data_IF_098961111460
#
_entry.id   IF_098961111460
#
_cell.length_a   1.000
_cell.length_b   1.000
_cell.length_c   1.000
_cell.angle_alpha   90.00
_cell.angle_beta   90.00
_cell.angle_gamma   90.00
#
_symmetry.space_group_name_H-M   'P 1'
#
loop_
_entity.id
_entity.type
_entity.pdbx_description
1 polymer ?
#
# COMPACT_ATOMS: atom_id res chain seq x y z
N UNK A 1 -7.10 13.09 -1.01
CA UNK A 1 -6.88 12.81 0.57
C UNK A 1 -5.47 13.60 1.07
N UNK A 2 -4.52 12.08 0.72
CA UNK A 2 -3.06 12.09 1.39
C UNK A 2 -2.65 13.18 0.07
N UNK A 3 -3.23 12.48 -0.87
CA UNK A 3 -2.53 13.84 -2.47
C UNK A 3 -3.16 15.63 -2.37
N UNK A 4 -3.53 15.43 -1.82
CA UNK A 4 -4.20 16.72 -1.30
C UNK A 4 -3.60 17.66 -0.24
N UNK A 5 -3.05 16.99 1.07
CA UNK A 5 -2.56 17.67 1.91
C UNK A 5 -1.43 17.12 2.46
N UNK A 6 -0.70 16.18 2.27
CA UNK A 6 -0.04 15.40 3.00
C UNK A 6 1.52 14.65 2.07
N UNK A 7 1.20 14.34 0.93
CA UNK A 7 2.37 13.75 0.06
C UNK A 7 1.84 14.00 -1.22
N UNK A 8 3.04 14.52 -2.38
CA UNK A 8 3.19 14.51 -3.38
C UNK A 8 3.43 13.68 -4.36
N UNK A 9 3.69 12.36 -3.69
CA UNK A 9 3.82 11.01 -4.33
C UNK A 9 2.48 10.23 -3.94
N UNK A 10 1.51 9.94 -5.19
CA UNK A 10 0.29 9.44 -4.79
C UNK A 10 -0.02 8.43 -6.01
N UNK A 11 1.05 7.95 -6.40
CA UNK A 11 0.90 6.25 -7.33
C UNK A 11 1.88 5.45 -7.07
N UNK A 12 1.60 4.41 -7.24
CA UNK A 12 2.68 3.44 -7.19
C UNK A 12 3.69 4.19 -8.52
N UNK A 13 3.10 4.22 -9.50
CA UNK A 13 3.96 4.62 -10.86
C UNK A 13 5.02 6.02 -10.45
N UNK A 14 4.21 6.99 -10.00
CA UNK A 14 4.98 8.09 -9.24
C UNK A 14 6.30 7.90 -9.13
N UNK A 15 5.66 6.80 -7.49
CA UNK A 15 7.05 6.42 -7.07
C UNK A 15 8.28 5.49 -7.64
N UNK A 16 7.69 4.75 -7.94
CA UNK A 16 8.67 3.47 -8.97
C UNK A 16 9.71 4.65 -9.87
N UNK A 17 8.67 5.52 -10.78
CA UNK A 17 9.55 6.55 -11.84
C UNK A 17 10.71 7.43 -10.49
N UNK A 18 10.16 8.04 -9.75
CA UNK A 18 11.35 8.66 -9.18
C UNK A 18 12.58 7.68 -8.76
N UNK A 19 12.41 6.16 -7.78
CA UNK A 19 13.52 5.70 -8.14
C UNK A 19 14.06 4.84 -8.64
N UNK A 20 13.99 4.96 -9.38
CA UNK A 20 14.15 4.49 -10.99
C UNK A 20 15.13 6.14 -11.38
N UNK A 21 15.01 6.96 -11.17
CA UNK A 21 15.37 8.45 -11.72
C UNK A 21 17.01 8.60 -10.40
N UNK A 22 16.16 8.31 -9.71
CA UNK A 22 17.62 8.89 -8.62
C UNK A 22 18.72 7.48 -8.82
N UNK A 23 18.28 6.84 -8.96
CA UNK A 23 18.97 5.15 -9.40
C UNK A 23 19.43 5.08 -7.74
N UNK A 24 20.85 3.85 -8.09
CA UNK A 24 21.26 3.09 -6.64
C UNK A 24 20.95 2.08 -5.68
N UNK A 25 21.43 1.13 -5.66
CA UNK A 25 20.79 0.55 -4.71
C UNK A 25 20.31 0.95 -3.39
N UNK A 26 18.51 0.83 -2.71
CA UNK A 26 18.19 0.13 -1.64
C UNK A 26 17.04 1.83 -1.66
N UNK A 27 16.92 2.33 -2.97
CA UNK A 27 15.47 2.90 -2.90
C UNK A 27 14.29 1.92 -3.78
N UNK A 28 13.84 2.76 -3.28
CA UNK A 28 12.33 1.45 -3.02
C UNK A 28 10.68 1.87 -2.57
N UNK A 29 9.92 1.33 -2.91
CA UNK A 29 8.76 1.45 -2.58
C UNK A 29 7.95 0.75 -1.22
N UNK A 30 7.44 1.31 -0.21
CA UNK A 30 6.51 0.61 0.58
C UNK A 30 5.04 0.65 -0.39
N UNK A 31 4.52 -0.68 -0.37
CA UNK A 31 3.56 -0.58 -0.53
C UNK A 31 2.26 -1.01 0.30
N UNK A 32 1.69 -0.31 0.73
CA UNK A 32 0.76 0.03 1.65
C UNK A 32 -0.56 -0.50 1.21
N UNK A 33 -1.23 -1.01 1.13
CA UNK A 33 -2.99 -1.15 0.35
C UNK A 33 -3.91 -0.07 -0.08
N UNK A 34 -3.67 0.70 1.53
CA UNK A 34 -4.53 1.92 2.03
C UNK A 34 -4.81 2.86 1.04
N UNK A 35 -3.33 2.92 0.72
CA UNK A 35 -2.97 3.94 -0.71
C UNK A 35 -3.32 3.29 -1.83
N UNK A 36 -3.10 2.53 -2.43
CA UNK A 36 -2.80 1.71 -3.90
C UNK A 36 -3.87 0.99 -4.02
N UNK A 37 -4.81 0.63 -3.40
CA UNK A 37 -5.83 -0.86 -3.84
C UNK A 37 -7.01 -0.20 -5.26
N UNK A 38 -6.81 0.96 -5.11
CA UNK A 38 -7.64 1.82 -5.98
C UNK A 38 -7.72 1.99 -7.32
N UNK A 39 -5.90 1.68 -7.63
CA UNK A 39 -5.21 2.24 -8.84
C UNK A 39 -5.40 1.21 -9.69
N UNK A 40 -6.10 1.46 -11.26
CA UNK A 40 -6.17 0.53 -11.95
C UNK A 40 -5.01 -0.33 -12.81
N UNK A 41 -4.17 0.20 -12.83
CA UNK A 41 -3.01 -0.12 -13.80
C UNK A 41 -2.11 -0.99 -12.71
N UNK A 42 -2.61 -1.14 -11.30
CA UNK A 42 -1.56 -2.14 -9.51
C UNK A 42 -1.01 -3.01 -9.98
N UNK A 43 -1.73 -3.56 -10.75
CA UNK A 43 -0.88 -5.43 -11.07
C UNK A 43 0.14 -5.52 -12.30
N UNK A 44 0.06 -4.19 -13.00
CA UNK A 44 1.35 -4.07 -13.55
C UNK A 44 2.31 -3.29 -12.62
N UNK A 45 1.83 -2.20 -12.12
CA UNK A 45 2.56 -1.51 -11.18
C UNK A 45 4.10 -2.39 -9.92
N UNK A 46 3.42 -3.19 -9.60
CA UNK A 46 3.43 -4.52 -8.60
C UNK A 46 4.63 -5.29 -9.32
N UNK A 47 4.06 -5.77 -10.38
CA UNK A 47 5.20 -6.46 -11.32
C UNK A 47 6.69 -5.81 -11.73
N UNK A 48 6.26 -4.32 -12.06
CA UNK A 48 6.97 -3.78 -12.64
C UNK A 48 8.29 -3.25 -11.42
N UNK A 49 7.83 -3.15 -10.01
CA UNK A 49 8.27 -2.76 -8.74
C UNK A 49 9.06 -4.36 -8.42
N UNK A 50 8.75 -5.67 -8.58
CA UNK A 50 9.33 -6.81 -8.29
C UNK A 50 10.45 -6.98 -9.27
N UNK A 51 10.30 -6.23 -10.79
CA UNK A 51 11.47 -6.54 -11.50
C UNK A 51 12.35 -5.33 -11.45
N UNK A 52 12.38 -4.76 -10.46
CA UNK A 52 12.89 -3.54 -10.04
C UNK A 52 13.94 -3.75 -9.05
N UNK A 53 13.47 -4.75 -8.06
CA UNK A 53 13.55 -4.73 -6.56
C UNK A 53 13.46 -4.09 -5.80
N UNK A 54 12.58 -2.70 -6.00
CA UNK A 54 11.88 -2.33 -5.40
C UNK A 54 11.19 -2.10 -4.55
N UNK A 55 10.44 -3.36 -3.82
CA UNK A 55 9.38 -3.64 -3.00
C UNK A 55 9.81 -4.05 -1.83
N UNK A 56 9.90 -2.46 -0.45
CA UNK A 56 11.11 -2.52 0.76
C UNK A 56 9.67 -3.31 1.91
N UNK A 57 8.35 -2.88 1.36
CA UNK A 57 7.69 -2.89 2.66
C UNK A 57 6.32 -3.31 2.01
N UNK A 58 5.82 -4.18 2.34
CA UNK A 58 4.19 -4.45 2.21
C UNK A 58 3.30 -4.28 3.66
N UNK A 59 2.55 -3.08 3.54
CA UNK A 59 1.18 -2.72 4.70
C UNK A 59 0.23 -3.02 4.47
N UNK A 60 -0.57 -3.84 5.79
CA UNK A 60 -2.16 -3.91 5.80
C UNK A 60 -2.87 -3.52 6.37
N UNK A 61 -3.98 -3.08 5.72
CA UNK A 61 -5.24 -2.83 6.32
C UNK A 61 -6.70 -3.27 5.81
N UNK A 62 -7.24 -2.21 5.98
CA UNK A 62 -8.46 -2.07 4.78
C UNK A 62 -9.21 -1.17 4.87
N UNK A 63 -10.04 -0.77 3.71
CA UNK A 63 -10.34 -0.17 3.34
C UNK A 63 -12.12 -0.16 3.58
N UNK A 64 -12.83 0.44 4.72
CA UNK A 64 -14.36 0.14 4.64
C UNK A 64 -15.06 1.05 4.39
N UNK A 65 -16.29 0.66 3.97
CA UNK A 65 -17.41 1.06 3.30
C UNK A 65 -18.77 0.98 4.14
N UNK A 66 -19.28 2.25 4.71
CA UNK A 66 -18.26 3.79 4.36
C UNK A 66 -17.04 3.88 4.95
N UNK A 67 -16.34 4.79 4.44
CA UNK A 67 -15.29 5.18 5.26
C UNK A 67 -15.76 6.81 6.30
N UNK A 68 -15.77 6.78 7.63
CA UNK A 68 -16.25 7.60 8.49
C UNK A 68 -15.08 9.13 8.33
N UNK A 69 -13.96 8.40 8.53
CA UNK A 69 -12.31 9.36 8.84
C UNK A 69 -11.61 9.38 7.80
N UNK A 70 -10.82 10.41 7.39
CA UNK A 70 -9.75 10.09 6.20
C UNK A 70 -8.25 9.88 6.19
N UNK A 71 -7.96 9.91 7.98
CA UNK A 71 -6.93 9.58 8.50
C UNK A 71 -7.37 8.45 9.56
N UNK A 72 -8.15 8.16 10.85
CA UNK A 72 -8.62 7.64 11.81
C UNK A 72 -9.01 6.39 11.20
N UNK A 73 -9.90 6.23 10.46
CA UNK A 73 -10.88 5.15 10.14
C UNK A 73 -10.30 4.14 9.21
N UNK A 74 -9.29 3.49 9.35
CA UNK A 74 -8.46 2.24 8.32
C UNK A 74 -9.36 0.66 8.84
N UNK A 75 -9.60 -0.02 8.19
CA UNK A 75 -10.39 -1.03 8.84
C UNK A 75 -9.58 -2.29 9.16
N UNK A 76 -10.20 -2.96 9.88
CA UNK A 76 -8.91 -4.25 10.42
C UNK A 76 -9.41 -4.96 8.94
N UNK A 77 -8.31 -6.25 9.12
CA UNK A 77 -7.74 -6.33 7.35
C UNK A 77 -9.34 -7.72 7.46
N UNK A 78 -10.76 -7.82 6.49
CA UNK A 78 -11.69 -8.08 6.53
C UNK A 78 -12.98 -7.71 6.22
N UNK A 79 -12.83 -6.53 7.37
CA UNK A 79 -13.65 -5.62 8.04
C UNK A 79 -14.28 -4.81 6.70
N UNK A 80 -13.27 -4.89 5.43
CA UNK A 80 -13.44 -3.96 4.51
C UNK A 80 -13.76 -4.66 2.87
N UNK A 81 -13.41 -4.17 1.66
CA UNK A 81 -13.41 -4.25 0.47
C UNK A 81 -12.20 -4.02 -0.27
N UNK A 82 -10.87 -4.37 0.53
CA UNK A 82 -9.88 -4.64 -0.07
C UNK A 82 -9.73 -6.00 -0.39
N UNK A 83 -9.80 -6.68 -1.76
CA UNK A 83 -9.19 -8.50 -2.33
C UNK A 83 -7.63 -8.40 -1.67
N UNK A 84 -7.30 -8.30 -0.05
CA UNK A 84 -6.23 -8.79 0.12
C UNK A 84 -5.51 -9.98 0.03
N UNK A 85 -6.23 -11.32 -0.11
CA UNK A 85 -5.74 -12.55 -1.12
C UNK A 85 -4.79 -12.31 -2.40
N UNK A 86 -5.70 -11.70 -2.71
CA UNK A 86 -5.40 -11.27 -4.44
C UNK A 86 -4.00 -10.48 -3.98
N UNK A 87 -4.37 -9.08 -3.65
CA UNK A 87 -2.92 -8.22 -3.36
C UNK A 87 -1.89 -8.59 -2.53
N UNK A 88 -1.63 -9.69 -1.68
CA UNK A 88 -0.75 -10.60 -1.63
C UNK A 88 -0.18 -11.33 -2.59
N UNK A 89 -0.89 -12.16 -3.15
CA UNK A 89 -0.43 -12.82 -4.44
C UNK A 89 0.59 -12.12 -5.54
N UNK A 90 -0.18 -11.16 -5.67
CA UNK A 90 0.90 -10.18 -6.61
C UNK A 90 2.14 -9.68 -6.20
N UNK A 91 2.16 -9.58 -4.61
CA UNK A 91 3.31 -9.05 -4.07
C UNK A 91 4.30 -10.40 -4.06
N UNK A 92 3.64 -11.48 -3.75
CA UNK A 92 4.79 -12.33 -3.89
C UNK A 92 5.17 -13.29 -5.47
N UNK A 93 4.11 -13.62 -6.15
CA UNK A 93 4.63 -13.38 -7.88
C UNK A 93 5.34 -12.27 -7.77
N UNK A 94 5.46 -10.74 -7.82
CA UNK A 94 7.09 -9.98 -7.81
C UNK A 94 7.66 -10.41 -7.03
N UNK A 95 8.04 -11.30 -6.11
CA UNK A 95 9.31 -12.09 -5.34
C UNK A 95 9.77 -11.34 -4.07
N UNK A 96 8.55 -10.23 -3.64
CA UNK A 96 9.02 -10.34 -2.12
C UNK A 96 7.86 -10.97 -0.99
N UNK A 97 8.72 -11.66 -0.08
CA UNK A 97 8.51 -12.91 0.58
C UNK A 97 8.58 -12.37 2.19
N UNK A 98 8.81 -10.83 2.43
CA UNK A 98 9.25 -10.25 3.45
C UNK A 98 7.68 -10.30 4.57
N UNK A 99 7.55 -10.28 5.82
CA UNK A 99 6.20 -9.91 6.69
C UNK A 99 5.42 -8.81 5.82
N UNK A 100 3.91 -9.27 6.15
CA UNK A 100 3.02 -8.08 6.28
C UNK A 100 2.80 -7.11 6.99
N UNK A 101 3.14 -6.02 6.93
CA UNK A 101 2.78 -5.33 8.94
C UNK A 101 1.63 -4.31 8.15
N UNK A 102 0.99 -4.99 9.85
CA UNK A 102 -0.33 -4.22 9.63
C UNK A 102 -0.56 -3.22 10.41
N UNK A 103 -0.90 -1.96 9.44
CA UNK A 103 -0.61 -0.74 9.98
C UNK A 103 -2.03 -0.04 9.92
N UNK A 104 -3.21 0.45 11.06
CA UNK A 104 -4.45 0.52 11.19
C UNK A 104 -4.44 2.05 12.33
N UNK A 105 -4.56 2.75 11.70
CA UNK A 105 -5.11 4.63 12.32
C UNK A 105 -6.45 4.26 12.32
N UNK A 106 -6.77 4.19 13.72
CA UNK A 106 -8.19 4.15 13.87
C UNK A 106 -8.57 4.43 15.32
N UNK A 107 -9.29 5.42 15.50
CA UNK A 107 -9.79 6.04 16.69
C UNK A 107 -10.82 5.10 17.44
N UNK A 108 -11.86 3.90 17.01
CA UNK A 108 -12.54 3.04 17.33
C UNK A 108 -11.91 2.14 17.75
N UNK A 109 -10.53 1.50 17.18
CA UNK A 109 -9.65 0.25 17.40
C UNK A 109 -8.96 0.71 19.03
N UNK A 110 -8.27 1.64 18.47
CA UNK A 110 -7.54 2.18 19.75
C UNK A 110 -8.27 2.76 21.17
N UNK A 111 -9.53 2.62 20.81
CA UNK A 111 -10.39 2.72 22.44
C UNK A 111 -11.17 1.09 22.70
N UNK A 112 -10.17 0.15 21.97
CA UNK A 112 -10.78 -1.23 22.73
C UNK A 112 -10.20 -1.49 23.63
N UNK A 113 -9.92 -2.79 24.76
CA UNK A 113 -8.87 -2.78 25.79
C UNK A 113 -8.06 -3.43 25.25
#
# INVERSE_FOLDING_TARGET
>A
MYAADRSCVNSLEQALDMAAAIGGGGIGAAIDVYHVWWEPDLANQIARAGRMGAILAHHICDWLVPTGDLLNDRGMMGDGVIDLPAFRAMIEAAGFHGAQEVEIFSDHWWSRP
#
